data_IF_248150252840
#
_entry.id   IF_248150252840
#
_cell.length_a   1.000
_cell.length_b   1.000
_cell.length_c   1.000
_cell.angle_alpha   90.00
_cell.angle_beta   90.00
_cell.angle_gamma   90.00
#
_symmetry.space_group_name_H-M   'P 1'
#
loop_
_entity.id
_entity.type
_entity.pdbx_description
1 polymer ?
#
# COMPACT_ATOMS: atom_id res chain seq x y z
N UNK A 1 47.68 -24.83 55.39
CA UNK A 1 47.14 -23.56 56.05
C UNK A 1 48.01 -22.80 55.12
N UNK A 2 47.01 -21.91 54.65
CA UNK A 2 46.64 -20.29 54.83
C UNK A 2 48.00 -19.27 54.79
N UNK A 3 47.87 -18.22 54.69
CA UNK A 3 46.83 -17.49 53.67
C UNK A 3 47.60 -16.30 53.63
N UNK A 4 47.34 -15.51 51.89
CA UNK A 4 48.05 -14.47 52.24
C UNK A 4 47.71 -14.06 50.64
N UNK A 5 46.27 -12.80 50.67
CA UNK A 5 45.72 -12.21 49.54
C UNK A 5 46.72 -10.33 49.54
N UNK A 6 47.03 -10.34 47.84
CA UNK A 6 47.03 -8.88 47.60
C UNK A 6 46.98 -9.11 45.89
N UNK A 7 45.65 -7.93 45.87
CA UNK A 7 46.18 -7.43 44.21
C UNK A 7 46.56 -6.32 44.43
N UNK A 8 46.70 -5.02 43.33
CA UNK A 8 46.26 -5.36 41.40
C UNK A 8 46.87 -5.50 40.51
N UNK A 9 46.82 -4.71 39.24
CA UNK A 9 45.96 -5.02 38.24
C UNK A 9 46.66 -5.40 37.05
N UNK A 10 45.90 -6.21 36.41
CA UNK A 10 45.94 -6.47 34.59
C UNK A 10 46.39 -4.88 33.39
N UNK A 11 46.77 -5.39 32.51
CA UNK A 11 47.35 -4.41 31.67
C UNK A 11 46.79 -3.75 30.03
N UNK A 12 46.59 -2.61 29.78
CA UNK A 12 46.37 -2.17 28.04
C UNK A 12 46.72 -3.34 27.18
N UNK A 13 45.79 -3.21 26.29
CA UNK A 13 45.43 -3.33 24.84
C UNK A 13 44.71 -2.40 23.84
N UNK A 14 46.11 -1.91 23.12
CA UNK A 14 46.14 -1.04 22.17
C UNK A 14 45.49 -1.55 20.89
N UNK A 15 44.14 -0.84 20.42
CA UNK A 15 43.92 -1.50 18.99
C UNK A 15 44.81 -0.84 17.76
N UNK A 16 45.30 -1.85 16.67
CA UNK A 16 46.40 -1.49 15.83
C UNK A 16 44.74 -1.28 14.70
N UNK A 17 45.45 -0.18 14.30
CA UNK A 17 44.76 0.62 13.04
C UNK A 17 44.96 -0.25 11.35
N UNK A 18 44.12 -0.61 10.85
CA UNK A 18 44.16 -1.09 9.85
C UNK A 18 44.02 -0.45 8.22
N UNK A 19 44.52 -0.58 7.78
CA UNK A 19 44.69 0.53 5.99
C UNK A 19 43.60 0.74 5.80
N UNK A 20 43.56 1.49 5.30
CA UNK A 20 42.36 2.22 4.14
C UNK A 20 43.26 2.37 2.98
N UNK A 21 42.69 1.83 2.04
CA UNK A 21 42.79 1.60 0.72
C UNK A 21 42.69 3.34 -0.37
N UNK A 22 43.62 3.75 -0.90
CA UNK A 22 43.28 5.01 -1.40
C UNK A 22 42.69 5.14 -2.66
N UNK A 23 41.20 5.47 -3.05
CA UNK A 23 40.83 5.56 -4.72
C UNK A 23 41.33 6.57 -5.09
N UNK A 24 41.76 6.87 -6.19
CA UNK A 24 41.81 7.70 -7.46
C UNK A 24 41.06 8.46 -7.37
N UNK A 25 41.04 9.97 -7.88
CA UNK A 25 41.01 11.63 -7.58
C UNK A 25 40.26 11.42 -9.00
N UNK A 26 38.91 11.01 -9.16
CA UNK A 26 38.19 11.41 -10.76
C UNK A 26 37.40 12.73 -10.60
N UNK A 27 37.70 13.70 -11.58
CA UNK A 27 37.42 15.03 -11.77
C UNK A 27 36.02 15.49 -11.53
N UNK A 28 36.10 16.22 -11.29
CA UNK A 28 34.64 17.33 -10.79
C UNK A 28 33.78 17.31 -12.06
N UNK A 29 32.53 16.16 -11.39
CA UNK A 29 31.47 16.37 -12.63
C UNK A 29 30.39 17.40 -12.14
N UNK A 30 30.26 17.79 -13.40
CA UNK A 30 28.73 19.18 -12.79
C UNK A 30 28.00 18.96 -11.72
N UNK A 31 27.74 20.25 -10.70
CA UNK A 31 26.60 19.83 -9.60
C UNK A 31 25.56 19.27 -10.26
N UNK A 32 24.82 19.05 -10.43
CA UNK A 32 23.38 18.24 -10.60
C UNK A 32 22.58 19.87 -10.02
N UNK A 33 22.07 20.33 -10.86
CA UNK A 33 21.29 21.20 -10.42
C UNK A 33 20.12 21.09 -9.38
N UNK A 34 20.23 22.70 -8.25
CA UNK A 34 19.78 22.26 -6.96
C UNK A 34 18.30 21.85 -7.09
N UNK A 35 17.52 20.55 -6.75
CA UNK A 35 16.88 20.22 -6.65
C UNK A 35 16.31 20.76 -5.60
N UNK A 36 15.11 21.60 -6.04
CA UNK A 36 14.09 22.39 -4.80
C UNK A 36 13.79 22.07 -3.68
N UNK A 37 14.26 23.17 -2.55
CA UNK A 37 14.49 22.17 -1.39
C UNK A 37 13.13 21.45 -0.87
N UNK A 38 13.48 20.26 -1.15
CA UNK A 38 12.29 19.53 -0.59
C UNK A 38 11.13 19.71 0.71
N UNK A 39 10.40 19.95 0.17
CA UNK A 39 9.26 20.19 1.46
C UNK A 39 9.61 19.38 2.84
N UNK A 40 9.90 19.72 3.59
CA UNK A 40 9.71 19.16 5.32
C UNK A 40 8.54 18.83 5.65
N UNK A 41 8.08 18.11 6.34
CA UNK A 41 6.64 17.51 6.68
C UNK A 41 5.99 18.60 8.26
N UNK A 42 7.58 19.46 8.32
CA UNK A 42 7.09 20.83 9.64
C UNK A 42 7.45 21.66 8.96
N UNK A 43 7.25 21.94 7.46
CA UNK A 43 7.37 23.36 6.72
C UNK A 43 6.29 24.05 6.54
N UNK A 44 6.33 25.14 7.26
CA UNK A 44 4.51 26.01 6.52
C UNK A 44 4.37 26.54 5.84
N UNK A 45 5.16 26.36 4.70
CA UNK A 45 5.43 26.55 3.28
C UNK A 45 4.16 25.78 2.57
N UNK A 46 4.18 24.70 2.98
CA UNK A 46 3.47 23.77 2.33
C UNK A 46 1.83 24.15 2.02
N UNK A 47 1.36 25.48 2.61
CA UNK A 47 -0.12 25.36 3.07
C UNK A 47 -0.02 27.36 2.33
N UNK A 48 1.37 27.44 1.46
CA UNK A 48 1.12 28.62 1.00
C UNK A 48 0.17 28.65 -0.57
N UNK A 49 -0.27 28.09 -0.75
CA UNK A 49 -1.28 27.56 -2.04
C UNK A 49 -2.52 27.46 -1.44
N UNK A 50 -2.95 27.51 0.06
CA UNK A 50 -4.10 27.26 0.14
C UNK A 50 -4.96 28.82 0.38
N UNK A 51 -5.75 28.91 0.58
CA UNK A 51 -6.73 30.20 0.83
C UNK A 51 -7.47 30.83 2.18
N UNK A 52 -7.11 31.35 3.14
CA UNK A 52 -7.70 31.71 4.20
C UNK A 52 -8.90 31.40 4.30
N UNK A 53 -9.96 30.86 3.17
CA UNK A 53 -11.01 30.24 3.22
C UNK A 53 -10.73 28.29 3.68
N UNK A 54 -9.67 27.72 3.03
CA UNK A 54 -9.62 26.82 2.87
C UNK A 54 -9.00 26.42 4.04
N UNK A 55 -8.27 27.35 4.57
CA UNK A 55 -7.34 26.89 5.82
C UNK A 55 -8.25 26.98 7.11
N UNK A 56 -8.95 28.12 7.49
CA UNK A 56 -10.59 28.12 8.24
C UNK A 56 -11.51 26.97 8.63
N UNK A 57 -11.56 26.47 6.95
CA UNK A 57 -12.48 25.14 6.61
C UNK A 57 -11.58 24.17 7.37
N UNK A 58 -10.46 23.80 7.42
CA UNK A 58 -9.26 22.91 7.61
C UNK A 58 -9.41 22.64 9.34
N UNK A 59 -8.94 24.01 9.68
CA UNK A 59 -9.16 24.40 11.35
C UNK A 59 -10.73 23.32 11.87
N UNK A 60 -11.57 23.93 11.03
CA UNK A 60 -12.82 23.56 11.68
C UNK A 60 -13.18 22.02 11.53
N UNK A 61 -12.83 21.10 10.10
CA UNK A 61 -12.94 20.36 10.23
C UNK A 61 -11.90 19.09 11.17
N UNK A 62 -10.68 19.72 11.29
CA UNK A 62 -9.75 19.06 12.44
C UNK A 62 -10.58 18.87 13.76
N UNK A 63 -10.82 20.40 14.21
CA UNK A 63 -11.32 20.48 15.21
C UNK A 63 -12.64 19.32 15.62
N UNK A 64 -13.63 18.99 14.53
CA UNK A 64 -14.32 18.23 14.75
C UNK A 64 -13.99 16.96 14.55
N UNK A 65 -12.84 16.37 14.16
CA UNK A 65 -12.58 15.12 14.10
C UNK A 65 -11.60 15.20 15.37
N UNK A 66 -11.65 15.56 16.06
CA UNK A 66 -10.81 15.36 17.86
C UNK A 66 -12.12 15.63 18.50
N UNK A 67 -13.10 15.40 18.40
CA UNK A 67 -14.07 15.22 19.41
C UNK A 67 -14.34 13.67 19.23
N UNK A 68 -13.85 12.46 20.27
CA UNK A 68 -14.04 11.37 19.81
C UNK A 68 -15.94 10.92 20.47
N UNK A 69 -16.57 11.40 20.61
CA UNK A 69 -18.18 11.60 20.81
C UNK A 69 -18.55 11.21 19.28
N UNK A 70 -18.17 12.31 18.54
CA UNK A 70 -18.59 12.52 17.17
C UNK A 70 -18.10 11.46 16.01
N UNK A 71 -16.41 11.41 16.02
CA UNK A 71 -16.09 9.97 15.40
C UNK A 71 -16.44 8.47 15.63
N UNK A 72 -16.19 8.21 16.94
CA UNK A 72 -16.85 6.96 17.00
C UNK A 72 -18.49 6.58 16.78
N UNK A 73 -19.52 8.06 16.76
CA UNK A 73 -20.82 7.75 16.07
C UNK A 73 -20.78 8.06 15.39
N UNK A 74 -19.86 7.90 14.41
CA UNK A 74 -20.19 9.43 12.46
C UNK A 74 -20.74 8.53 11.64
N UNK A 75 -21.08 7.11 11.87
CA UNK A 75 -21.82 6.32 10.85
C UNK A 75 -23.38 6.95 11.53
N UNK A 76 -23.79 6.42 12.47
CA UNK A 76 -25.15 6.75 13.04
C UNK A 76 -25.31 8.60 12.73
N UNK A 77 -24.39 9.19 12.93
CA UNK A 77 -24.72 10.24 12.95
C UNK A 77 -24.91 10.83 11.50
N UNK A 78 -24.19 10.29 10.36
CA UNK A 78 -24.23 10.18 9.11
C UNK A 78 -25.96 9.79 8.86
N UNK A 79 -26.22 8.76 8.98
CA UNK A 79 -27.70 8.32 9.01
C UNK A 79 -28.22 8.95 9.24
N UNK A 80 -28.42 9.75 10.31
CA UNK A 80 -29.39 10.69 10.74
C UNK A 80 -29.57 11.77 10.43
N UNK A 81 -28.07 12.12 10.13
CA UNK A 81 -28.36 13.63 9.27
C UNK A 81 -29.04 13.26 7.97
N UNK A 82 -28.31 12.42 7.09
CA UNK A 82 -28.80 11.72 5.54
C UNK A 82 -30.46 11.15 5.87
N UNK A 83 -31.22 11.25 6.38
CA UNK A 83 -32.13 10.74 6.77
C UNK A 83 -32.91 12.28 6.85
N UNK A 84 -32.64 13.14 7.90
CA UNK A 84 -33.54 14.36 7.77
C UNK A 84 -33.22 15.43 6.56
N UNK A 85 -32.17 15.12 6.58
CA UNK A 85 -32.18 16.41 5.36
C UNK A 85 -32.39 15.69 4.10
N UNK A 86 -32.22 14.71 3.79
CA UNK A 86 -32.50 14.10 2.51
C UNK A 86 -30.96 13.78 1.54
N UNK A 87 -30.83 13.38 0.24
CA UNK A 87 -29.63 13.04 0.04
C UNK A 87 -29.20 14.51 -0.61
N UNK A 88 -29.77 15.33 -1.30
CA UNK A 88 -29.46 16.91 -2.03
C UNK A 88 -29.05 17.30 -1.03
N UNK A 89 -29.76 18.18 0.26
CA UNK A 89 -29.41 18.84 1.31
C UNK A 89 -27.92 18.29 2.33
N UNK A 90 -27.97 17.09 2.43
CA UNK A 90 -26.59 16.22 3.27
C UNK A 90 -25.74 16.25 2.16
N UNK A 91 -25.79 16.37 0.71
CA UNK A 91 -24.43 16.97 -0.14
C UNK A 91 -24.08 18.29 -0.08
N UNK A 92 -25.22 18.93 -0.27
CA UNK A 92 -24.75 20.45 0.00
C UNK A 92 -24.04 21.13 1.03
N UNK A 93 -24.70 19.97 2.34
CA UNK A 93 -23.78 20.22 3.53
C UNK A 93 -22.09 19.94 3.33
N UNK A 94 -22.23 18.75 3.44
CA UNK A 94 -21.36 17.81 3.17
C UNK A 94 -19.58 18.32 1.88
N UNK A 95 -20.42 18.44 0.88
CA UNK A 95 -19.34 18.88 -0.18
C UNK A 95 -18.60 20.01 -0.03
N UNK A 96 -18.63 21.29 0.40
CA UNK A 96 -18.02 22.32 0.65
C UNK A 96 -17.48 22.07 1.94
N UNK A 97 -17.47 21.46 2.82
CA UNK A 97 -17.15 21.24 4.07
C UNK A 97 -15.98 20.33 3.95
N UNK A 98 -16.53 18.83 4.30
CA UNK A 98 -15.79 17.64 4.91
C UNK A 98 -14.84 16.91 3.21
N UNK A 99 -15.79 16.81 2.45
CA UNK A 99 -15.54 16.51 1.01
C UNK A 99 -14.27 17.55 0.28
N UNK A 100 -14.66 18.64 0.71
CA UNK A 100 -13.01 19.85 -0.03
C UNK A 100 -12.25 19.98 1.05
N UNK A 101 -12.34 19.04 1.91
CA UNK A 101 -10.96 18.79 2.97
C UNK A 101 -9.90 17.46 2.26
N UNK A 102 -10.25 16.47 1.82
CA UNK A 102 -9.80 15.35 1.89
C UNK A 102 -10.28 14.56 0.38
N UNK A 103 -10.86 15.53 -0.49
CA UNK A 103 -11.24 15.16 -1.96
C UNK A 103 -10.60 15.89 -3.10
N UNK A 104 -9.76 15.80 -3.48
CA UNK A 104 -8.93 16.22 -4.51
C UNK A 104 -10.21 16.94 -5.50
N UNK A 105 -11.05 16.45 -5.94
CA UNK A 105 -12.70 17.53 -6.67
C UNK A 105 -13.31 15.83 -7.01
N UNK A 106 -14.49 16.76 -7.76
CA UNK A 106 -15.02 15.24 -8.28
C UNK A 106 -15.14 14.94 -9.86
N UNK A 107 -14.48 16.56 -10.26
CA UNK A 107 -14.57 16.84 -12.03
C UNK A 107 -13.14 16.51 -12.68
N UNK A 108 -12.69 16.12 -13.34
CA UNK A 108 -11.41 16.46 -14.10
C UNK A 108 -10.69 17.75 -14.20
N UNK A 109 -11.34 19.02 -14.28
CA UNK A 109 -10.91 20.59 -13.86
C UNK A 109 -10.97 20.61 -12.40
N UNK A 110 -11.55 20.37 -11.71
CA UNK A 110 -11.16 20.24 -9.76
C UNK A 110 -10.11 19.66 -9.84
N UNK A 111 -9.90 18.36 -10.12
CA UNK A 111 -8.88 17.23 -10.10
C UNK A 111 -7.57 18.42 -10.41
N UNK A 112 -7.45 18.54 -11.54
CA UNK A 112 -6.66 19.73 -12.35
C UNK A 112 -5.80 20.47 -11.73
N UNK A 113 -6.85 21.35 -11.19
CA UNK A 113 -6.40 22.53 -10.51
C UNK A 113 -6.16 22.24 -8.88
N UNK A 114 -6.39 21.64 -8.61
CA UNK A 114 -5.96 20.78 -6.95
C UNK A 114 -4.75 20.35 -6.94
N UNK A 115 -4.18 20.01 -8.44
CA UNK A 115 -2.80 19.14 -8.45
C UNK A 115 -1.89 20.05 -9.38
N UNK A 116 -2.14 21.78 -9.80
CA UNK A 116 -1.75 22.60 -10.19
C UNK A 116 -1.20 22.63 -8.81
N UNK A 117 -1.55 23.45 -7.77
CA UNK A 117 -1.45 23.48 -6.36
C UNK A 117 -0.20 23.10 -5.44
N UNK A 118 -0.29 21.66 -5.82
CA UNK A 118 0.70 20.70 -5.68
C UNK A 118 1.68 20.95 -6.07
N UNK A 119 2.03 21.17 -7.31
CA UNK A 119 2.85 21.32 -8.67
C UNK A 119 3.68 22.41 -8.39
N UNK A 120 2.88 23.55 -7.59
CA UNK A 120 3.56 24.75 -7.45
C UNK A 120 4.64 24.97 -6.17
N UNK A 121 4.45 23.79 -5.13
CA UNK A 121 5.03 23.07 -4.01
C UNK A 121 6.50 22.30 -4.60
N UNK A 122 6.22 21.87 -6.15
CA UNK A 122 6.86 20.85 -5.92
C UNK A 122 6.75 19.23 -5.92
N UNK A 123 5.68 18.79 -5.32
CA UNK A 123 5.00 17.75 -5.08
C UNK A 123 4.29 17.27 -6.15
N UNK A 124 4.34 16.05 -6.27
CA UNK A 124 3.37 15.27 -7.75
C UNK A 124 2.64 14.17 -6.83
N UNK A 125 1.54 14.07 -7.02
CA UNK A 125 0.61 13.87 -6.38
C UNK A 125 0.18 12.60 -7.23
N UNK A 126 -0.22 11.55 -6.61
CA UNK A 126 -1.12 10.32 -6.68
C UNK A 126 -2.55 9.85 -6.81
N UNK A 127 -3.22 10.05 -7.99
CA UNK A 127 -4.61 9.70 -7.79
C UNK A 127 -4.86 8.30 -7.30
N UNK A 128 -5.86 8.87 -6.23
CA UNK A 128 -6.72 7.06 -5.69
C UNK A 128 -7.79 7.71 -5.65
N UNK A 129 -8.49 6.37 -6.16
CA UNK A 129 -10.34 6.21 -5.70
C UNK A 129 -10.51 5.66 -4.49
N UNK A 130 -11.77 6.31 -3.70
CA UNK A 130 -11.69 6.53 -2.59
C UNK A 130 -12.82 5.33 -2.60
N UNK A 131 -12.52 4.20 -2.89
CA UNK A 131 -13.16 2.49 -2.64
C UNK A 131 -13.13 2.35 -1.90
N UNK A 132 -14.10 2.28 -0.71
CA UNK A 132 -14.25 1.61 0.11
C UNK A 132 -15.63 0.28 0.46
N UNK A 133 -15.31 -0.99 1.07
CA UNK A 133 -16.46 -2.11 0.82
C UNK A 133 -18.22 -1.59 1.31
N UNK A 134 -18.02 -0.55 2.13
CA UNK A 134 -19.47 -0.52 2.71
C UNK A 134 -20.37 0.77 2.64
N UNK A 135 -19.89 1.23 1.56
CA UNK A 135 -20.48 2.76 1.03
C UNK A 135 -21.29 2.42 0.02
N UNK A 136 -21.28 1.59 -1.08
CA UNK A 136 -21.96 1.04 -2.15
C UNK A 136 -23.90 0.45 -1.87
N UNK A 137 -24.59 0.73 -3.28
CA UNK A 137 -25.94 0.21 -3.07
C UNK A 137 -25.78 -1.41 -3.80
N UNK A 138 -24.40 -1.54 -4.96
CA UNK A 138 -24.14 -2.64 -5.52
C UNK A 138 -23.69 -3.53 -4.86
N UNK A 139 -24.07 -5.04 -4.76
CA UNK A 139 -24.09 -6.13 -4.34
C UNK A 139 -23.69 -7.46 -5.20
N UNK A 140 -22.39 -7.88 -4.64
CA UNK A 140 -22.09 -9.14 -5.52
C UNK A 140 -20.97 -8.86 -6.21
N UNK A 141 -21.22 -9.46 -7.61
CA UNK A 141 -19.91 -9.08 -8.75
C UNK A 141 -20.23 -7.55 -9.12
N UNK A 142 -21.19 -7.70 -9.45
CA UNK A 142 -21.30 -5.76 -9.95
C UNK A 142 -20.43 -4.46 -9.31
N UNK A 143 -20.69 -4.67 -7.91
CA UNK A 143 -19.58 -3.90 -7.05
C UNK A 143 -18.53 -3.84 -7.91
N UNK A 144 -18.15 -5.47 -7.88
CA UNK A 144 -16.00 -5.10 -8.28
C UNK A 144 -16.48 -4.56 -10.10
N UNK A 145 -17.17 -4.65 -10.48
CA UNK A 145 -17.59 -4.41 -11.66
C UNK A 145 -17.46 -3.10 -11.98
N UNK A 146 -18.47 -2.22 -11.02
CA UNK A 146 -18.41 -1.05 -10.34
C UNK A 146 -17.32 0.18 -9.96
N UNK A 147 -16.52 -0.85 -9.57
CA UNK A 147 -15.15 -0.36 -9.23
C UNK A 147 -13.89 -0.37 -9.81
N UNK A 148 -14.19 -1.04 -10.90
CA UNK A 148 -13.48 -1.59 -12.25
C UNK A 148 -13.57 0.04 -13.01
N UNK A 149 -15.05 0.11 -13.47
CA UNK A 149 -14.99 1.38 -13.91
C UNK A 149 -14.42 2.59 -13.77
N UNK A 150 -14.44 2.94 -11.97
CA UNK A 150 -13.95 4.24 -11.28
C UNK A 150 -12.75 4.08 -11.42
N UNK A 151 -11.65 2.80 -11.69
CA UNK A 151 -10.32 2.89 -11.60
C UNK A 151 -9.98 3.20 -12.97
N UNK A 152 -10.30 2.06 -14.29
CA UNK A 152 -10.12 2.73 -15.40
C UNK A 152 -9.88 4.31 -15.82
N UNK A 153 -11.53 4.79 -14.96
CA UNK A 153 -11.61 6.75 -15.29
C UNK A 153 -10.76 7.10 -14.60
N UNK A 154 -9.56 6.69 -13.17
CA UNK A 154 -8.97 7.02 -12.59
C UNK A 154 -7.36 6.95 -13.70
N UNK A 155 -7.49 5.68 -14.43
CA UNK A 155 -6.08 5.62 -15.01
C UNK A 155 -6.51 6.72 -16.42
N UNK A 156 -7.40 6.68 -17.09
CA UNK A 156 -7.48 7.78 -17.99
C UNK A 156 -7.10 9.11 -17.70
N UNK A 157 -7.84 9.76 -16.68
CA UNK A 157 -7.67 11.14 -16.45
C UNK A 157 -6.19 11.18 -15.31
N UNK A 158 -5.41 10.27 -15.26
CA UNK A 158 -4.00 10.40 -14.77
C UNK A 158 -3.36 10.37 -15.67
N UNK A 159 -3.34 9.83 -16.83
CA UNK A 159 -2.84 9.84 -18.68
C UNK A 159 -3.08 11.44 -18.96
N UNK A 160 -4.34 11.37 -19.45
CA UNK A 160 -4.64 12.68 -20.08
C UNK A 160 -4.17 14.16 -19.66
N UNK A 161 -3.59 13.80 -18.62
CA UNK A 161 -3.67 15.54 -17.80
C UNK A 161 -2.44 16.22 -17.95
N UNK A 162 -1.32 15.46 -18.62
CA UNK A 162 0.04 15.55 -18.87
C UNK A 162 0.63 16.41 -17.70
N UNK A 163 0.25 16.14 -16.55
CA UNK A 163 0.49 16.44 -14.87
C UNK A 163 1.51 16.55 -14.57
N UNK A 164 1.81 15.27 -14.71
CA UNK A 164 3.20 14.46 -14.40
C UNK A 164 3.77 14.11 -15.44
N UNK A 165 5.63 13.89 -14.91
CA UNK A 165 6.33 13.25 -16.55
C UNK A 165 5.93 11.77 -15.99
N UNK A 166 5.69 11.34 -14.93
CA UNK A 166 5.67 9.70 -14.27
C UNK A 166 4.29 9.59 -14.15
N UNK A 167 3.13 9.68 -14.03
CA UNK A 167 2.08 9.56 -13.58
C UNK A 167 1.73 8.01 -12.59
N UNK A 168 1.49 8.46 -11.67
CA UNK A 168 0.90 7.62 -10.90
C UNK A 168 -0.26 6.90 -10.25
N UNK A 169 -1.20 6.15 -9.90
CA UNK A 169 -2.09 5.66 -9.35
C UNK A 169 -2.45 4.60 -8.13
N UNK A 170 -3.27 4.67 -7.23
CA UNK A 170 -3.21 3.69 -6.49
C UNK A 170 -4.10 2.41 -6.52
N UNK A 171 -3.66 1.72 -6.34
CA UNK A 171 -4.93 0.37 -6.83
C UNK A 171 -5.13 -0.53 -5.41
N UNK A 172 -6.02 -0.73 -4.67
CA UNK A 172 -6.80 -1.93 -3.41
C UNK A 172 -7.03 -3.06 -4.64
N UNK A 173 -6.45 -4.44 -4.05
CA UNK A 173 -6.89 -5.41 -4.84
C UNK A 173 -7.89 -6.12 -3.80
N UNK A 174 -8.34 -5.22 -3.34
CA UNK A 174 -10.05 -5.90 -2.40
C UNK A 174 -11.06 -4.81 -2.94
N UNK A 175 -10.76 -4.31 -3.54
CA UNK A 175 -11.87 -3.40 -4.45
C UNK A 175 -12.00 -4.00 -5.26
N UNK A 176 -11.51 -5.05 -6.11
CA UNK A 176 -11.77 -5.71 -7.27
C UNK A 176 -11.65 -7.03 -6.71
N UNK A 177 -11.53 -8.25 -5.57
CA UNK A 177 -11.50 -9.00 -5.23
C UNK A 177 -11.94 -9.22 -3.71
N UNK A 178 -12.30 -10.15 -3.77
CA UNK A 178 -13.13 -10.13 -1.79
C UNK A 178 -11.68 -10.42 -0.92
N UNK A 179 -12.24 -9.66 0.30
CA UNK A 179 -10.86 -9.95 1.05
C UNK A 179 -11.12 -11.36 1.85
N UNK A 180 -12.27 -12.05 2.26
CA UNK A 180 -12.61 -13.29 2.40
C UNK A 180 -11.69 -14.33 1.76
N UNK A 181 -11.93 -14.08 0.54
CA UNK A 181 -11.18 -14.92 -0.23
C UNK A 181 -9.30 -14.76 -0.52
N UNK A 182 -8.97 -13.67 -0.11
CA UNK A 182 -7.36 -13.19 0.43
C UNK A 182 -7.32 -13.90 1.28
N UNK A 183 -7.72 -13.53 2.35
CA UNK A 183 -7.42 -14.09 3.70
C UNK A 183 -7.48 -16.02 3.10
N UNK A 184 -8.52 -16.31 2.88
CA UNK A 184 -8.43 -17.97 2.49
C UNK A 184 -7.03 -18.49 1.82
N UNK A 185 -7.11 -17.40 0.68
CA UNK A 185 -6.18 -17.54 -0.27
C UNK A 185 -4.53 -17.39 0.46
N UNK A 186 -4.53 -16.40 1.37
CA UNK A 186 -3.30 -16.27 2.07
C UNK A 186 -2.98 -17.95 3.31
N UNK A 187 -4.29 -18.03 3.52
CA UNK A 187 -3.91 -19.53 4.03
C UNK A 187 -3.32 -20.80 3.76
N UNK A 188 -3.77 -21.28 2.18
CA UNK A 188 -3.95 -21.72 1.52
C UNK A 188 -1.92 -21.86 0.85
N UNK A 189 -1.35 -20.41 0.70
CA UNK A 189 -0.72 -20.15 -0.16
C UNK A 189 0.79 -20.29 1.49
N UNK A 190 0.55 -20.41 2.50
CA UNK A 190 0.87 -20.51 3.49
C UNK A 190 2.02 -22.12 3.89
N UNK A 191 1.08 -23.07 3.50
CA UNK A 191 1.22 -24.50 3.10
C UNK A 191 2.13 -24.87 2.34
N UNK A 192 1.35 -24.14 1.35
CA UNK A 192 2.28 -24.52 -0.38
C UNK A 192 3.00 -23.41 -1.18
N UNK A 193 3.40 -22.63 -1.33
CA UNK A 193 3.86 -21.47 -1.92
C UNK A 193 3.65 -21.87 -3.93
N UNK A 194 2.78 -20.83 -4.08
CA UNK A 194 2.34 -21.17 -5.32
C UNK A 194 3.03 -19.97 -6.25
N UNK A 195 3.44 -21.16 -7.85
CA UNK A 195 3.83 -19.59 -9.23
C UNK A 195 3.19 -18.90 -9.36
N UNK A 196 3.42 -17.78 -9.17
CA UNK A 196 2.65 -16.35 -9.81
C UNK A 196 2.27 -16.33 -11.03
N UNK A 197 2.68 -17.43 -12.15
CA UNK A 197 2.51 -17.78 -13.41
C UNK A 197 1.25 -18.68 -13.98
N UNK A 198 0.46 -19.64 -13.05
CA UNK A 198 -0.55 -19.53 -12.51
C UNK A 198 -1.38 -18.26 -12.74
N UNK A 199 -1.83 -17.73 -11.92
CA UNK A 199 -2.54 -16.40 -11.94
C UNK A 199 -2.49 -15.46 -13.52
N UNK A 200 -1.41 -15.33 -14.15
CA UNK A 200 -1.15 -14.90 -15.26
C UNK A 200 -1.62 -15.97 -16.22
N UNK A 201 -1.73 -17.14 -16.13
CA UNK A 201 -2.88 -17.74 -17.16
C UNK A 201 -4.51 -16.97 -16.98
N UNK A 202 -4.70 -17.21 -15.18
CA UNK A 202 -5.92 -16.55 -14.92
C UNK A 202 -6.70 -15.27 -16.05
N UNK A 203 -5.39 -14.59 -15.20
CA UNK A 203 -5.78 -13.23 -16.03
C UNK A 203 -5.75 -13.09 -17.47
N UNK A 204 -5.51 -14.15 -18.31
CA UNK A 204 -5.87 -14.06 -19.81
C UNK A 204 -7.29 -14.70 -19.82
N UNK A 205 -7.84 -15.46 -18.97
CA UNK A 205 -8.91 -15.92 -18.96
C UNK A 205 -9.19 -17.36 -19.60
N UNK A 206 -7.72 -17.87 -18.46
CA UNK A 206 -7.72 -19.38 -19.02
C UNK A 206 -8.32 -20.13 -17.53
N UNK A 207 -9.25 -20.90 -18.10
CA UNK A 207 -9.67 -21.94 -16.25
C UNK A 207 -8.43 -22.50 -15.28
N UNK A 208 -8.50 -21.98 -14.19
CA UNK A 208 -7.48 -22.30 -12.89
C UNK A 208 -8.40 -23.22 -12.26
N UNK A 209 -7.38 -24.27 -11.70
CA UNK A 209 -7.65 -25.16 -10.26
C UNK A 209 -6.73 -24.51 -9.48
N UNK A 210 -7.48 -23.54 -7.95
CA UNK A 210 -6.38 -23.32 -6.89
C UNK A 210 -6.94 -24.85 -5.67
N UNK A 211 -6.16 -25.66 -5.50
CA UNK A 211 -6.54 -26.64 -4.36
C UNK A 211 -6.50 -25.57 -3.11
N UNK A 212 -7.67 -25.68 -2.93
CA UNK A 212 -8.65 -25.64 -1.28
C UNK A 212 -9.94 -24.74 -2.07
N UNK A 213 -9.99 -24.23 -2.90
CA UNK A 213 -10.91 -23.07 -3.60
C UNK A 213 -11.93 -24.09 -3.91
N UNK A 214 -13.44 -23.83 -3.88
CA UNK A 214 -14.08 -24.34 -4.18
C UNK A 214 -14.60 -23.69 -5.58
N UNK A 215 -15.73 -24.11 -6.73
CA UNK A 215 -15.81 -23.77 -7.61
C UNK A 215 -16.46 -22.41 -7.83
N UNK A 216 -16.99 -21.81 -6.76
CA UNK A 216 -17.88 -20.36 -6.97
C UNK A 216 -16.92 -19.07 -6.50
N UNK A 217 -15.69 -19.82 -5.60
CA UNK A 217 -14.53 -19.26 -5.50
C UNK A 217 -13.42 -19.07 -6.34
N UNK A 218 -13.18 -20.17 -6.91
CA UNK A 218 -12.41 -20.30 -8.15
C UNK A 218 -12.96 -19.24 -9.59
N UNK A 219 -14.35 -19.38 -9.64
CA UNK A 219 -14.96 -18.21 -10.51
C UNK A 219 -14.84 -16.86 -10.41
N UNK A 220 -15.10 -16.63 -8.78
CA UNK A 220 -14.68 -14.94 -8.09
C UNK A 220 -13.22 -14.83 -8.24
N UNK A 221 -12.40 -15.26 -8.03
CA UNK A 221 -10.69 -15.14 -8.15
C UNK A 221 -10.66 -14.92 -9.69
N UNK A 222 -11.08 -15.59 -10.72
CA UNK A 222 -11.11 -15.70 -12.21
C UNK A 222 -11.62 -14.29 -12.51
N UNK A 223 -13.10 -13.85 -12.14
CA UNK A 223 -13.40 -12.70 -12.28
C UNK A 223 -12.55 -11.48 -12.09
N UNK A 224 -12.08 -11.62 -10.54
CA UNK A 224 -10.99 -10.48 -10.18
C UNK A 224 -9.91 -10.31 -10.52
N UNK A 225 -9.32 -11.68 -10.99
CA UNK A 225 -8.04 -11.40 -11.93
C UNK A 225 -8.04 -10.73 -13.08
N UNK A 226 -8.68 -11.39 -13.89
CA UNK A 226 -9.51 -10.21 -15.16
C UNK A 226 -9.72 -9.15 -14.96
N UNK A 227 -10.89 -8.25 -14.05
CA UNK A 227 -10.37 -7.26 -13.41
C UNK A 227 -9.05 -6.55 -13.41
N UNK A 228 -8.05 -7.25 -12.81
CA UNK A 228 -7.14 -6.51 -12.44
C UNK A 228 -5.98 -6.49 -13.52
N UNK A 229 -6.16 -7.59 -14.25
CA UNK A 229 -6.01 -7.64 -15.97
C UNK A 229 -6.12 -6.13 -16.75
N UNK A 230 -7.63 -5.89 -16.54
CA UNK A 230 -7.69 -4.98 -17.59
C UNK A 230 -6.94 -3.44 -17.40
N UNK A 231 -7.10 -3.86 -15.94
CA UNK A 231 -6.20 -2.32 -15.10
C UNK A 231 -4.66 -2.06 -15.50
N UNK A 232 -4.14 -2.90 -15.43
CA UNK A 232 -2.99 -3.32 -16.17
C UNK A 232 -2.49 -3.01 -17.80
N UNK A 233 -3.48 -3.44 -18.17
CA UNK A 233 -3.24 -3.02 -20.00
C UNK A 233 -3.64 -1.88 -20.15
N UNK A 234 -4.95 -1.51 -19.13
CA UNK A 234 -5.20 -0.17 -19.60
C UNK A 234 -3.93 0.62 -19.21
N UNK A 235 -3.11 0.44 -17.92
CA UNK A 235 -2.14 1.75 -17.80
C UNK A 235 -0.17 1.04 -18.05
N UNK A 236 -0.42 -0.34 -18.20
CA UNK A 236 0.90 -0.60 -18.68
C UNK A 236 1.44 0.96 -19.88
N UNK A 237 2.49 1.28 -19.88
CA UNK A 237 2.79 2.45 -20.72
C UNK A 237 2.16 3.63 -20.19
N UNK A 238 1.96 4.46 -19.58
CA UNK A 238 0.61 5.01 -19.48
C UNK A 238 0.78 5.39 -18.24
N UNK A 239 0.13 4.87 -16.58
CA UNK A 239 0.45 5.42 -15.98
C UNK A 239 1.14 4.06 -14.71
N UNK A 240 1.83 4.62 -13.65
CA UNK A 240 2.57 3.56 -12.68
C UNK A 240 0.98 3.29 -11.35
N UNK A 241 0.82 1.87 -11.67
CA UNK A 241 0.11 1.49 -10.57
C UNK A 241 0.56 0.77 -9.36
N UNK A 242 0.49 1.48 -8.16
CA UNK A 242 1.13 1.57 -6.92
C UNK A 242 -0.39 0.46 -6.24
N UNK A 243 0.01 -0.94 -6.02
CA UNK A 243 -0.63 -1.50 -5.33
C UNK A 243 -0.72 -1.26 -4.26
N UNK A 244 -1.61 -1.25 -3.02
CA UNK A 244 -1.46 -0.98 -1.57
C UNK A 244 -1.34 -2.36 -1.01
N UNK A 245 -0.84 -2.15 0.21
CA UNK A 245 -0.72 -2.93 1.57
C UNK A 245 -1.80 -2.63 2.47
N UNK A 246 -2.76 -3.80 2.49
CA UNK A 246 -4.15 -3.42 3.25
C UNK A 246 -3.50 -4.15 4.68
N UNK A 247 -5.13 -4.89 5.16
CA UNK A 247 -4.95 -5.54 6.30
C UNK A 247 -3.91 -6.73 6.26
N UNK A 248 -3.12 -7.16 7.55
CA UNK A 248 -1.92 -7.23 7.89
C UNK A 248 -1.93 -8.85 7.56
N UNK A 249 -3.10 -9.58 7.58
CA UNK A 249 -3.70 -11.45 7.29
C UNK A 249 -3.84 -11.51 6.04
N UNK A 250 -4.20 -10.16 5.23
CA UNK A 250 -4.30 -10.94 3.71
C UNK A 250 -3.16 -10.78 2.62
N UNK A 251 -2.36 -9.63 3.23
CA UNK A 251 -1.53 -9.39 2.52
C UNK A 251 -0.53 -10.41 1.76
N UNK A 252 -0.05 -11.38 2.15
CA UNK A 252 0.47 -12.52 1.26
C UNK A 252 -0.34 -12.78 0.57
N UNK A 253 -1.42 -12.80 0.26
CA UNK A 253 -2.63 -12.94 -1.18
C UNK A 253 -2.09 -11.87 -2.43
N UNK A 254 -2.38 -10.50 -1.31
CA UNK A 254 -2.43 -9.11 -1.86
C UNK A 254 -1.13 -9.04 -3.02
N UNK A 255 -0.06 -9.53 -2.40
CA UNK A 255 1.78 -10.07 -3.08
C UNK A 255 1.29 -10.68 -3.56
N UNK A 256 1.17 -12.02 -3.91
CA UNK A 256 0.89 -13.41 -4.75
C UNK A 256 0.19 -12.72 -6.19
N UNK A 257 -1.09 -11.73 -5.83
CA UNK A 257 -1.81 -11.06 -7.01
C UNK A 257 -1.06 -10.24 -7.58
N UNK A 258 -0.32 -9.35 -6.75
CA UNK A 258 0.45 -8.07 -7.47
C UNK A 258 1.79 -8.53 -8.08
N UNK A 259 2.19 -9.67 -7.75
CA UNK A 259 3.98 -10.60 -8.28
C UNK A 259 3.75 -11.29 -9.53
N UNK A 260 1.81 -11.53 -9.95
CA UNK A 260 1.45 -12.19 -10.93
C UNK A 260 1.68 -11.18 -11.85
N UNK A 261 0.82 -9.84 -11.06
CA UNK A 261 0.57 -8.77 -12.27
C UNK A 261 1.88 -7.45 -12.90
N UNK A 262 2.80 -7.94 -11.77
CA UNK A 262 4.28 -7.66 -12.27
C UNK A 262 5.17 -8.20 -13.38
N UNK A 263 4.94 -9.86 -13.25
CA UNK A 263 5.74 -10.72 -14.10
C UNK A 263 4.60 -10.40 -15.33
N UNK A 264 3.52 -10.06 -15.27
CA UNK A 264 2.62 -9.66 -16.93
C UNK A 264 3.25 -8.58 -17.29
N UNK A 265 2.84 -7.34 -16.69
CA UNK A 265 2.85 -6.23 -16.93
C UNK A 265 4.58 -5.74 -16.91
N UNK A 266 5.44 -5.86 -15.93
CA UNK A 266 6.55 -5.13 -15.70
C UNK A 266 7.89 -6.08 -16.97
N UNK A 267 7.76 -5.56 -17.90
CA UNK A 267 8.60 -6.40 -18.71
C UNK A 267 10.33 -5.26 -18.92
N UNK A 268 9.34 -4.07 -19.82
CA UNK A 268 10.81 -3.46 -20.18
C UNK A 268 10.90 -2.40 -19.19
N UNK A 269 9.59 -2.12 -17.69
CA UNK A 269 10.16 -0.84 -17.24
C UNK A 269 8.84 -0.93 -15.80
N UNK A 270 8.97 -0.37 -15.02
CA UNK A 270 8.61 -0.91 -13.46
C UNK A 270 6.80 -0.06 -13.62
N UNK A 271 6.08 -0.79 -14.17
CA UNK A 271 4.76 -0.38 -14.07
C UNK A 271 3.69 -0.97 -13.19
N UNK A 272 3.78 -2.24 -12.64
CA UNK A 272 2.99 -2.61 -11.09
C UNK A 272 3.87 -2.45 -9.97
N UNK A 273 3.59 -1.85 -9.05
CA UNK A 273 4.13 -1.32 -7.98
C UNK A 273 3.58 -2.40 -6.43
N UNK A 274 4.73 -3.12 -5.99
CA UNK A 274 3.91 -3.48 -4.78
C UNK A 274 4.32 -2.82 -3.61
N UNK A 275 3.60 -2.77 -2.71
CA UNK A 275 3.73 -1.84 -1.51
C UNK A 275 4.19 -2.70 -0.40
N UNK A 276 5.24 -2.35 0.47
CA UNK A 276 5.57 -3.32 1.87
C UNK A 276 5.27 -2.44 2.82
N UNK A 277 4.71 -2.90 4.09
CA UNK A 277 4.58 -2.00 5.56
C UNK A 277 5.43 -2.77 6.40
N UNK A 278 7.06 -1.80 6.40
CA UNK A 278 8.08 -1.80 7.34
C UNK A 278 7.40 -2.09 8.82
N UNK A 279 6.72 -1.48 8.95
CA UNK A 279 6.53 -1.80 10.54
C UNK A 279 5.97 -3.17 11.05
N UNK A 280 5.85 -4.00 10.11
CA UNK A 280 6.27 -5.53 10.63
C UNK A 280 7.13 -6.41 10.27
N UNK A 281 7.38 -7.03 12.05
CA UNK A 281 8.78 -8.20 12.02
C UNK A 281 8.71 -9.12 10.64
N UNK A 282 7.44 -9.67 10.26
CA UNK A 282 6.88 -10.60 9.73
C UNK A 282 8.28 -10.03 8.39
N UNK A 283 8.39 -8.40 7.95
CA UNK A 283 8.57 -8.14 6.71
C UNK A 283 10.51 -7.57 6.60
N UNK A 284 11.02 -8.93 7.88
CA UNK A 284 12.56 -8.60 8.15
C UNK A 284 13.05 -9.25 7.02
N UNK A 285 12.04 -10.18 5.72
CA UNK A 285 12.66 -11.07 4.40
C UNK A 285 11.93 -10.52 3.56
N UNK A 286 11.92 -9.31 3.27
CA UNK A 286 11.81 -8.35 1.96
C UNK A 286 13.16 -8.64 0.87
N UNK A 287 14.18 -8.76 1.89
CA UNK A 287 15.43 -9.12 0.89
C UNK A 287 15.40 -11.12 0.05
N UNK A 288 14.12 -11.61 1.23
CA UNK A 288 14.74 -12.83 0.61
C UNK A 288 13.21 -12.85 -0.22
N UNK A 289 12.05 -12.05 0.01
CA UNK A 289 11.22 -12.16 -1.14
C UNK A 289 12.09 -11.15 -2.34
N UNK A 290 12.50 -10.47 -2.31
CA UNK A 290 13.52 -9.61 -3.83
C UNK A 290 14.18 -10.59 -4.46
N UNK A 291 15.06 -11.66 -3.74
CA UNK A 291 15.82 -12.95 -4.03
C UNK A 291 15.35 -13.60 -4.70
N UNK A 292 14.36 -14.19 -3.92
CA UNK A 292 13.63 -15.45 -5.02
C UNK A 292 13.01 -14.79 -6.80
N UNK A 293 12.55 -13.72 -6.55
CA UNK A 293 12.33 -12.75 -7.81
C UNK A 293 12.77 -12.41 -8.29
N UNK A 294 13.84 -11.78 -8.51
CA UNK A 294 15.29 -11.44 -9.26
C UNK A 294 15.31 -12.34 -10.44
N UNK A 295 15.53 -13.63 -10.19
CA UNK A 295 16.24 -15.13 -10.57
C UNK A 295 15.20 -15.28 -11.66
N UNK A 296 13.71 -14.53 -12.27
CA UNK A 296 12.72 -14.74 -12.60
C UNK A 296 12.33 -13.81 -13.94
N UNK A 297 13.52 -13.04 -13.69
CA UNK A 297 13.59 -12.17 -15.15
C UNK A 297 12.30 -11.39 -15.06
N UNK A 298 11.72 -10.66 -14.14
CA UNK A 298 10.95 -9.53 -13.79
C UNK A 298 11.20 -8.21 -13.06
N UNK A 299 11.12 -7.51 -13.91
CA UNK A 299 11.29 -6.05 -13.34
C UNK A 299 10.55 -5.71 -11.88
N UNK A 300 11.33 -5.57 -10.86
CA UNK A 300 10.82 -5.44 -9.22
C UNK A 300 10.52 -4.46 -9.21
N UNK A 301 9.85 -3.53 -8.16
CA UNK A 301 9.06 -2.54 -8.18
C UNK A 301 8.37 -2.79 -7.07
N UNK A 302 9.02 -1.60 -5.58
CA UNK A 302 8.42 -1.62 -4.01
C UNK A 302 8.30 -0.32 -4.21
N UNK A 303 7.02 -0.17 -2.66
CA UNK A 303 6.93 0.74 -2.17
C UNK A 303 7.07 0.88 -0.76
N UNK A 304 7.57 1.12 0.16
CA UNK A 304 7.66 0.77 1.60
C UNK A 304 6.91 1.64 2.71
N UNK A 305 5.90 1.38 3.63
CA UNK A 305 5.50 2.44 4.21
C UNK A 305 5.21 2.05 6.12
N UNK A 306 5.34 3.26 6.53
CA UNK A 306 5.81 2.72 8.00
C UNK A 306 4.60 2.77 9.04
N UNK A 307 3.36 2.94 8.58
CA UNK A 307 2.48 3.10 9.17
C UNK A 307 1.09 2.98 9.03
N UNK A 308 -0.14 2.32 8.94
CA UNK A 308 -1.27 2.12 8.55
C UNK A 308 -2.77 1.70 9.38
N UNK A 309 -1.97 0.46 9.72
CA UNK A 309 -3.42 0.00 10.43
C UNK A 309 -2.64 -0.91 12.06
N UNK A 310 -2.09 -0.15 12.69
CA UNK A 310 -1.77 -0.20 13.67
C UNK A 310 -2.67 -0.53 15.52
N UNK A 311 -3.55 0.15 15.12
CA UNK A 311 -4.68 0.47 16.03
C UNK A 311 -5.10 -1.14 16.07
N UNK A 312 -5.50 -1.88 15.54
CA UNK A 312 -6.44 -3.05 15.28
C UNK A 312 -5.98 -4.39 15.75
N UNK A 313 -4.56 -4.61 15.91
CA UNK A 313 -3.89 -5.57 16.24
C UNK A 313 -4.03 -5.88 17.92
N UNK A 314 -4.37 -4.82 18.75
CA UNK A 314 -4.48 -4.84 20.11
C UNK A 314 -5.47 -6.23 20.03
N UNK A 315 -6.58 -6.38 19.41
CA UNK A 315 -7.77 -7.18 19.85
C UNK A 315 -7.34 -8.74 19.06
N UNK A 316 -6.69 -8.71 18.72
CA UNK A 316 -5.96 -10.24 18.11
C UNK A 316 -4.77 -11.00 18.36
N UNK A 317 -4.46 -10.94 19.94
CA UNK A 317 -3.28 -11.43 20.54
C UNK A 317 -3.27 -13.17 20.01
N UNK A 318 -2.42 -13.47 19.10
CA UNK A 318 -2.47 -14.90 19.18
C UNK A 318 -2.10 -15.77 20.37
N UNK A 319 -2.62 -16.70 20.68
CA UNK A 319 -2.72 -17.38 22.00
C UNK A 319 -1.45 -18.03 21.99
N UNK A 320 -0.56 -18.12 22.92
CA UNK A 320 0.74 -18.82 22.85
C UNK A 320 0.47 -20.53 22.42
N UNK A 321 0.82 -20.77 21.23
CA UNK A 321 1.43 -22.16 21.50
C UNK A 321 2.21 -22.37 22.10
N UNK A 322 1.25 -24.03 23.05
CA UNK A 322 2.47 -24.54 23.73
C UNK A 322 3.43 -25.60 22.72
N UNK A 323 4.37 -25.33 23.54
CA UNK A 323 5.78 -26.06 23.09
C UNK A 323 5.87 -27.39 23.30
N UNK A 324 5.37 -27.94 22.22
CA UNK A 324 5.76 -29.62 22.50
C UNK A 324 6.92 -29.80 22.19
N UNK A 325 7.64 -30.49 23.40
CA UNK A 325 8.77 -30.94 23.14
C UNK A 325 9.21 -32.38 22.37
N UNK A 326 9.78 -32.62 21.67
CA UNK A 326 9.78 -33.63 20.85
C UNK A 326 11.22 -34.19 21.51
N UNK A 327 11.32 -35.10 22.27
CA UNK A 327 12.29 -35.53 22.63
C UNK A 327 12.60 -36.94 21.80
N UNK A 328 13.39 -36.82 21.16
CA UNK A 328 13.88 -38.43 20.43
C UNK A 328 14.78 -39.25 21.00
N UNK A 329 14.87 -40.74 21.20
CA UNK A 329 14.99 -42.00 21.75
C UNK A 329 16.64 -41.87 21.17
N UNK A 330 17.06 -41.94 22.34
CA UNK A 330 18.44 -42.35 22.18
C UNK A 330 18.52 -44.39 22.34
N UNK A 331 20.00 -44.60 21.70
CA UNK A 331 19.58 -46.39 21.40
C UNK A 331 20.27 -46.96 22.73
N UNK A 332 19.46 -48.12 23.48
CA UNK A 332 19.75 -48.73 24.56
C UNK A 332 21.09 -49.78 24.25
N UNK A 333 21.85 -49.42 25.18
CA UNK A 333 22.88 -50.65 25.69
C UNK A 333 22.77 -50.41 27.15
#
# INVERSE_FOLDING_TARGET
MMCSRLRPPLPRLLLLRAMGTAAPRLGASPQPDLLSPALAFEDPSAFRVKSWGELLRALGVFHLCSFPLLVNNCGKLMSVARTLLGRRGFSLLLQPTVYAQFVAGETETEISRSVEKMKLLGLRPMLAVPIEEDLGESTGEKRYDDNLEAMLECVRMSHSNTWSKDPMMQLKVTALLSPELCVKITTLIAQQPYDPSLLVRAMDGEPIIFPGLDESEVAHLLCGLQRLNRIGEASVNKVRVLVDAEYTYMNPALSLVTMAMMKKFNKDSAWIWNTYQCYLKANLSVSLIISKYFESIVIFSLNTLRLKYFPERRHYQILPSSSVSSRSPGPSC
#
